data_IF_485649032017
#
_entry.id   IF_485649032017
#
_cell.length_a   1.000
_cell.length_b   1.000
_cell.length_c   1.000
_cell.angle_alpha   90.00
_cell.angle_beta   90.00
_cell.angle_gamma   90.00
#
_symmetry.space_group_name_H-M   'P 1'
#
loop_
_entity.id
_entity.type
_entity.pdbx_description
1 polymer ?
#
# COMPACT_ATOMS: atom_id res chain seq x y z
N UNK A 1 17.64 -20.73 11.50
CA UNK A 1 16.38 -21.95 11.01
C UNK A 1 17.43 -22.35 9.69
N UNK A 2 17.38 -24.13 9.53
CA UNK A 2 17.51 -24.65 8.47
C UNK A 2 16.38 -24.22 7.07
N UNK A 3 17.03 -24.54 5.74
CA UNK A 3 16.21 -23.92 5.05
C UNK A 3 14.78 -25.02 4.94
N UNK A 4 14.72 -26.19 5.24
CA UNK A 4 13.59 -27.28 5.45
C UNK A 4 12.50 -26.20 6.86
N UNK A 5 13.16 -26.05 7.69
CA UNK A 5 12.40 -24.97 8.53
C UNK A 5 11.92 -23.65 7.98
N UNK A 6 12.26 -23.07 6.80
CA UNK A 6 11.46 -21.78 6.91
C UNK A 6 10.38 -22.31 5.19
N UNK A 7 10.62 -23.29 4.43
CA UNK A 7 9.58 -24.09 3.63
C UNK A 7 8.41 -24.83 4.60
N UNK A 8 8.39 -24.87 5.55
CA UNK A 8 7.73 -25.37 6.57
C UNK A 8 7.01 -24.53 7.05
N UNK A 9 7.05 -23.55 7.66
CA UNK A 9 6.90 -22.25 7.61
C UNK A 9 5.66 -21.57 7.09
N UNK A 10 6.09 -21.31 5.77
CA UNK A 10 5.47 -20.72 4.73
C UNK A 10 4.28 -21.92 4.54
N UNK A 11 4.77 -22.88 4.20
CA UNK A 11 3.19 -23.63 3.75
C UNK A 11 2.01 -23.86 4.84
N UNK A 12 2.77 -23.44 6.33
CA UNK A 12 1.62 -23.17 7.54
C UNK A 12 1.08 -21.86 7.54
N UNK A 13 1.56 -20.82 7.36
CA UNK A 13 0.89 -19.67 7.23
C UNK A 13 0.38 -20.01 5.95
N UNK A 14 0.85 -20.27 4.52
CA UNK A 14 0.02 -19.61 3.54
C UNK A 14 -1.41 -20.67 3.34
N UNK A 15 -1.31 -22.24 3.99
CA UNK A 15 -2.17 -23.02 4.24
C UNK A 15 -3.12 -22.14 5.24
N UNK A 16 -3.09 -21.73 6.55
CA UNK A 16 -3.46 -20.73 7.16
C UNK A 16 -4.51 -19.66 6.51
N UNK A 17 -3.72 -18.70 6.09
CA UNK A 17 -4.15 -17.71 5.39
C UNK A 17 -5.70 -18.01 4.31
N UNK A 18 -4.93 -18.92 3.56
CA UNK A 18 -6.23 -19.65 2.74
C UNK A 18 -7.14 -20.57 3.13
N UNK A 19 -7.01 -20.78 4.44
CA UNK A 19 -8.30 -21.12 5.21
C UNK A 19 -9.45 -20.07 5.75
N UNK A 20 -8.74 -19.22 6.07
CA UNK A 20 -9.40 -17.97 6.69
C UNK A 20 -9.76 -17.13 5.96
N UNK A 21 -9.40 -17.06 4.50
CA UNK A 21 -9.96 -16.60 3.26
C UNK A 21 -11.30 -17.35 2.58
N UNK A 22 -11.01 -18.59 3.12
CA UNK A 22 -12.39 -19.38 2.57
C UNK A 22 -13.10 -19.04 3.48
N UNK A 23 -13.05 -19.41 4.62
CA UNK A 23 -13.93 -19.43 5.82
C UNK A 23 -14.54 -17.79 5.24
N UNK A 24 -14.01 -16.63 5.09
CA UNK A 24 -14.45 -15.26 4.78
C UNK A 24 -14.14 -14.35 6.59
N UNK A 25 -13.27 -15.26 7.23
CA UNK A 25 -13.28 -14.37 8.37
C UNK A 25 -11.79 -13.44 8.90
N UNK A 26 -12.35 -12.30 8.41
CA UNK A 26 -11.22 -11.23 8.34
C UNK A 26 -10.42 -11.01 9.80
N UNK A 27 -11.11 -11.58 11.24
CA UNK A 27 -10.37 -11.65 12.13
C UNK A 27 -9.06 -12.26 12.36
N UNK A 28 -9.73 -13.89 12.46
CA UNK A 28 -8.70 -14.71 12.08
C UNK A 28 -7.70 -14.92 10.97
N UNK A 29 -8.17 -14.23 9.55
CA UNK A 29 -7.11 -13.55 8.59
C UNK A 29 -6.25 -12.92 9.41
N UNK A 30 -6.23 -11.25 10.16
CA UNK A 30 -5.77 -10.64 10.71
C UNK A 30 -4.66 -11.06 11.92
N UNK A 31 -5.29 -11.73 12.62
CA UNK A 31 -4.61 -12.58 13.81
C UNK A 31 -3.65 -13.55 12.87
N UNK A 32 -3.42 -14.17 12.15
CA UNK A 32 -2.62 -15.16 11.06
C UNK A 32 -1.71 -13.69 10.76
N UNK A 33 -2.17 -13.01 9.92
CA UNK A 33 -0.62 -12.28 9.53
C UNK A 33 -0.12 -11.58 10.24
N UNK A 34 -0.81 -10.86 11.73
CA UNK A 34 0.01 -10.43 12.84
C UNK A 34 0.94 -11.78 12.82
N UNK A 35 0.49 -12.54 13.46
CA UNK A 35 1.18 -13.75 13.92
C UNK A 35 2.44 -14.03 13.13
N UNK A 36 2.14 -14.25 11.37
CA UNK A 36 3.06 -13.95 10.40
C UNK A 36 4.51 -12.88 10.66
N UNK A 37 3.60 -11.08 10.67
CA UNK A 37 4.34 -10.22 10.47
C UNK A 37 5.90 -10.64 11.86
N UNK A 38 4.80 -11.14 13.05
CA UNK A 38 5.83 -11.06 14.01
C UNK A 38 7.15 -11.99 13.98
N UNK A 39 7.00 -13.12 13.14
CA UNK A 39 7.86 -14.07 12.75
C UNK A 39 8.77 -13.85 12.01
N UNK A 40 8.32 -13.01 10.74
CA UNK A 40 9.30 -12.67 10.04
C UNK A 40 10.42 -10.68 10.49
N UNK A 41 9.77 -10.33 11.51
CA UNK A 41 10.79 -9.54 12.09
C UNK A 41 11.86 -9.81 12.24
N UNK A 42 12.90 -9.11 12.25
CA UNK A 42 14.22 -9.06 12.51
C UNK A 42 15.16 -9.54 11.41
N UNK A 43 14.30 -10.10 10.13
CA UNK A 43 15.05 -11.10 8.96
C UNK A 43 15.99 -9.63 8.40
N UNK A 44 17.23 -10.21 7.70
CA UNK A 44 18.36 -9.01 7.39
C UNK A 44 17.63 -8.58 6.07
N UNK A 45 16.97 -9.64 5.76
CA UNK A 45 16.22 -9.51 3.85
C UNK A 45 15.04 -10.56 4.28
N UNK A 46 14.02 -10.14 3.22
CA UNK A 46 12.53 -10.42 3.41
C UNK A 46 12.73 -11.57 2.79
N UNK A 47 12.32 -12.81 3.05
CA UNK A 47 11.96 -14.10 2.30
C UNK A 47 11.33 -14.22 1.30
N UNK A 48 12.28 -14.63 0.25
CA UNK A 48 11.39 -14.34 -0.95
C UNK A 48 9.88 -15.42 -1.58
N UNK A 49 10.83 -16.85 -0.79
CA UNK A 49 9.05 -17.83 -0.50
C UNK A 49 8.39 -16.79 -0.46
N UNK A 50 8.16 -16.25 1.01
CA UNK A 50 7.10 -15.69 2.01
C UNK A 50 6.46 -14.96 0.81
N UNK A 51 7.45 -13.84 0.51
CA UNK A 51 6.99 -12.89 -0.70
C UNK A 51 6.20 -13.49 -1.35
N UNK A 52 6.72 -14.06 -1.71
CA UNK A 52 5.68 -14.77 -3.57
C UNK A 52 4.36 -15.25 -2.81
N UNK A 53 4.63 -16.32 -1.52
CA UNK A 53 3.27 -16.29 -1.31
C UNK A 53 1.90 -14.89 -1.18
N UNK A 54 2.76 -14.21 0.22
CA UNK A 54 1.79 -13.09 0.51
C UNK A 54 1.67 -11.77 -1.08
N UNK A 55 2.12 -12.02 -2.19
CA UNK A 55 1.91 -11.31 -3.37
C UNK A 55 1.24 -12.56 -4.18
N UNK A 56 0.86 -13.61 -3.79
CA UNK A 56 -0.17 -13.92 -4.59
C UNK A 56 -1.25 -14.00 -3.54
N UNK A 57 -1.51 -14.33 -2.37
CA UNK A 57 -2.43 -14.04 -1.16
C UNK A 57 -3.45 -12.52 -1.55
N UNK A 58 -2.41 -11.52 -1.76
CA UNK A 58 -2.81 -9.82 -2.53
C UNK A 58 -3.35 -10.30 -4.04
N UNK A 59 -3.38 -10.85 -4.40
CA UNK A 59 -4.07 -11.28 -5.74
C UNK A 59 -5.05 -11.82 -5.92
N UNK A 60 -5.17 -12.28 -4.69
CA UNK A 60 -6.58 -13.35 -4.36
C UNK A 60 -7.66 -12.37 -4.35
N UNK A 61 -8.68 -12.72 -5.05
CA UNK A 61 -9.67 -11.79 -5.55
C UNK A 61 -10.84 -12.50 -4.35
N UNK A 62 -10.93 -13.49 -3.54
CA UNK A 62 -11.64 -13.63 -2.34
C UNK A 62 -11.10 -13.30 -1.22
N UNK A 63 -9.70 -12.62 -1.19
CA UNK A 63 -9.13 -11.66 -0.12
C UNK A 63 -10.09 -10.19 0.10
N UNK A 64 -10.02 -9.67 -1.47
CA UNK A 64 -10.78 -8.28 -2.38
C UNK A 64 -12.10 -8.26 -1.05
N UNK A 65 -13.12 -9.56 -1.11
CA UNK A 65 -14.58 -8.92 -0.18
C UNK A 65 -14.12 -9.24 1.45
N UNK A 66 -13.10 -8.95 2.08
CA UNK A 66 -12.41 -9.48 3.41
C UNK A 66 -12.11 -8.25 4.18
N UNK A 67 -12.40 -7.78 4.97
CA UNK A 67 -12.14 -6.83 5.90
C UNK A 67 -11.08 -7.34 6.64
N UNK A 68 -9.62 -6.24 7.15
CA UNK A 68 -8.06 -6.44 7.66
C UNK A 68 -7.42 -6.75 6.69
N UNK A 69 -7.69 -6.69 4.87
CA UNK A 69 -7.07 -6.92 4.05
C UNK A 69 -5.47 -6.09 3.78
N UNK A 70 -6.17 -4.44 4.96
CA UNK A 70 -4.51 -3.63 5.23
C UNK A 70 -3.68 -4.04 6.01
N UNK A 71 -3.92 -4.89 6.43
CA UNK A 71 -3.01 -5.88 7.79
C UNK A 71 -1.59 -6.25 6.99
N UNK A 72 -2.35 -7.22 5.90
CA UNK A 72 -1.29 -7.73 4.71
C UNK A 72 -0.32 -6.44 4.23
N UNK A 73 -1.23 -5.40 3.91
CA UNK A 73 -0.42 -4.36 3.59
C UNK A 73 0.53 -3.57 4.25
N UNK A 74 0.04 -3.60 5.66
CA UNK A 74 0.83 -3.50 6.58
C UNK A 74 2.15 -3.84 6.89
N UNK A 75 2.31 -5.30 6.99
CA UNK A 75 3.20 -6.04 6.62
C UNK A 75 4.46 -6.05 5.75
N UNK A 76 3.95 -5.34 4.56
CA UNK A 76 5.14 -4.97 3.57
C UNK A 76 5.19 -3.39 3.85
N UNK A 77 4.58 -2.68 4.60
CA UNK A 77 5.31 -1.30 5.06
C UNK A 77 5.63 -1.63 5.73
N UNK A 78 6.00 -2.70 7.25
CA UNK A 78 7.38 -2.92 8.00
C UNK A 78 8.32 -3.35 7.77
N UNK A 79 8.53 -3.76 6.89
CA UNK A 79 9.65 -4.61 6.21
C UNK A 79 10.26 -3.96 4.73
N UNK A 80 9.56 -3.23 4.56
CA UNK A 80 9.75 -2.51 3.60
C UNK A 80 11.72 -2.64 3.34
N UNK A 81 12.34 -1.73 4.65
CA UNK A 81 13.82 -1.54 4.31
C UNK A 81 14.87 -2.72 4.02
N UNK A 82 13.84 -3.89 4.31
CA UNK A 82 14.53 -5.98 4.46
C UNK A 82 14.01 -5.83 2.86
N UNK A 83 13.12 -5.47 1.88
CA UNK A 83 12.93 -6.15 0.55
C UNK A 83 14.14 -5.53 -0.21
N UNK A 84 14.37 -6.92 -1.00
CA UNK A 84 15.03 -6.62 -2.53
C UNK A 84 14.42 -5.43 -3.78
N UNK A 85 15.48 -4.48 -4.51
CA UNK A 85 15.34 -3.99 -5.30
C UNK A 85 13.93 -5.10 -6.46
N UNK A 86 13.84 -6.09 -6.67
CA UNK A 86 13.42 -6.95 -7.27
C UNK A 86 12.06 -6.84 -6.55
N UNK A 87 11.65 -7.14 -5.22
CA UNK A 87 11.04 -7.28 -4.39
C UNK A 87 10.05 -6.28 -4.54
N UNK A 88 10.72 -4.91 -4.21
CA UNK A 88 9.71 -3.64 -4.20
C UNK A 88 9.30 -3.40 -5.57
N UNK A 89 9.45 -3.68 -6.81
CA UNK A 89 8.89 -3.35 -7.78
C UNK A 89 8.18 -4.28 -8.35
N UNK A 90 8.09 -5.40 -7.92
CA UNK A 90 7.11 -6.59 -7.75
C UNK A 90 6.00 -6.23 -6.85
N UNK A 91 6.18 -5.67 -5.78
CA UNK A 91 5.30 -5.15 -4.66
C UNK A 91 4.39 -3.99 -5.48
N UNK A 92 5.28 -2.98 -6.09
CA UNK A 92 4.48 -2.04 -6.33
C UNK A 92 3.27 -2.06 -8.18
N UNK A 93 3.85 -3.08 -8.45
CA UNK A 93 3.28 -3.62 -9.81
C UNK A 93 2.01 -3.92 -9.57
N UNK A 94 2.16 -5.05 -7.79
CA UNK A 94 0.86 -5.99 -7.22
C UNK A 94 0.17 -4.62 -7.25
N UNK A 95 0.61 -3.63 -6.25
CA UNK A 95 -0.72 -2.61 -5.80
C UNK A 95 -1.30 -1.78 -6.57
N UNK A 96 -0.76 -1.67 -7.92
CA UNK A 96 -1.28 -1.46 -8.97
C UNK A 96 -2.52 -1.99 -9.70
N UNK A 97 -2.13 -3.12 -10.09
CA UNK A 97 -3.18 -4.24 -9.88
C UNK A 97 -4.09 -4.29 -9.12
N UNK A 98 -4.49 -4.16 -8.18
CA UNK A 98 -5.17 -4.10 -6.95
C UNK A 98 -5.80 -3.30 -6.26
N UNK A 99 -4.93 -1.96 -6.60
CA UNK A 99 -5.56 -0.89 -5.97
C UNK A 99 -7.27 -0.73 -5.07
N UNK A 100 -7.60 -1.17 -6.50
CA UNK A 100 -9.24 -0.41 -6.49
C UNK A 100 -10.22 -1.49 -6.28
N UNK A 101 -9.72 -2.87 -6.31
CA UNK A 101 -10.38 -4.53 -6.20
C UNK A 101 -10.95 -4.59 -5.07
N UNK A 102 -10.53 -3.99 -3.50
CA UNK A 102 -10.85 -3.99 -2.21
C UNK A 102 -12.34 -3.66 -2.49
N UNK A 103 -13.08 -4.23 -1.51
CA UNK A 103 -14.49 -4.01 -0.97
C UNK A 103 -13.96 -3.17 0.71
N UNK A 104 -13.31 -2.97 1.34
CA UNK A 104 -13.02 -2.15 2.33
C UNK A 104 -12.18 -0.81 1.78
N UNK A 105 -12.36 0.49 1.85
CA UNK A 105 -11.61 1.48 1.87
C UNK A 105 -10.49 1.79 2.31
N UNK A 106 -10.10 1.15 3.40
CA UNK A 106 -8.78 0.93 4.55
C UNK A 106 -7.67 0.72 3.55
N UNK A 107 -8.15 -0.39 2.73
CA UNK A 107 -6.53 -1.04 2.32
C UNK A 107 -6.37 -0.28 0.72
N UNK A 108 -7.42 0.21 0.41
CA UNK A 108 -6.83 1.37 -0.76
C UNK A 108 -6.01 2.68 -0.34
N UNK A 109 -6.92 3.14 0.67
CA UNK A 109 -6.22 4.21 1.73
C UNK A 109 -4.67 4.08 2.10
N UNK A 110 -4.40 2.31 2.40
CA UNK A 110 -3.39 2.01 3.07
C UNK A 110 -2.30 1.74 2.54
N UNK A 111 -2.38 1.74 0.65
CA UNK A 111 -1.37 1.29 -0.22
C UNK A 111 -1.41 2.69 -0.94
N UNK A 112 -2.57 3.40 -0.78
CA UNK A 112 -1.86 4.77 -1.69
C UNK A 112 -0.99 5.51 -0.83
N UNK A 113 -0.69 5.47 0.60
CA UNK A 113 0.09 6.34 1.41
C UNK A 113 1.16 5.17 1.41
N UNK A 114 1.51 3.85 1.76
CA UNK A 114 2.30 3.37 1.37
C UNK A 114 3.19 3.80 0.08
N UNK A 115 2.66 3.70 -1.02
CA UNK A 115 3.39 4.21 -2.54
C UNK A 115 3.86 5.33 -2.42
N UNK A 116 3.48 6.40 -1.89
CA UNK A 116 3.45 8.11 -1.28
C UNK A 116 4.88 8.19 -0.41
N UNK A 117 4.83 7.12 0.51
CA UNK A 117 6.16 6.67 1.69
C UNK A 117 6.78 5.99 1.27
N UNK A 118 7.23 4.65 0.88
CA UNK A 118 8.14 4.19 0.33
C UNK A 118 8.75 3.77 -0.78
N UNK A 119 8.20 4.55 -1.80
CA UNK A 119 8.36 4.94 -3.06
C UNK A 119 8.90 6.56 -3.30
N UNK A 120 9.23 6.98 -2.95
CA UNK A 120 10.07 8.49 -3.08
C UNK A 120 10.62 8.67 -4.21
N UNK A 121 10.36 8.13 -4.97
CA UNK A 121 10.92 8.09 -6.67
C UNK A 121 10.18 8.90 -7.30
N UNK A 122 10.41 8.91 -8.79
CA UNK A 122 9.30 8.92 -10.06
C UNK A 122 8.69 7.61 -10.14
N UNK A 123 8.71 6.30 -9.63
CA UNK A 123 8.10 5.30 -9.73
C UNK A 123 6.75 5.58 -9.04
N UNK A 124 7.06 6.10 -8.15
CA UNK A 124 5.54 6.26 -7.41
C UNK A 124 4.89 7.18 -7.58
N UNK A 125 5.54 8.05 -8.24
CA UNK A 125 4.73 9.42 -8.73
C UNK A 125 3.89 8.78 -9.98
N UNK A 126 4.35 8.02 -10.83
CA UNK A 126 3.77 6.98 -12.37
C UNK A 126 2.85 6.28 -11.19
N UNK A 127 3.25 5.28 -10.36
CA UNK A 127 2.59 4.46 -10.15
C UNK A 127 0.67 4.91 -9.69
N UNK A 128 1.30 6.34 -8.64
CA UNK A 128 0.01 6.56 -8.02
C UNK A 128 -0.99 7.28 -9.27
N UNK A 129 -0.20 8.50 -10.20
CA UNK A 129 -0.89 8.22 -11.64
C UNK A 129 -1.51 7.21 -12.25
N UNK A 130 -1.44 5.99 -12.51
CA UNK A 130 -1.77 4.98 -12.79
C UNK A 130 -2.99 4.68 -12.12
N UNK A 131 -2.37 4.55 -10.44
CA UNK A 131 -3.80 4.34 -10.02
C UNK A 131 -4.74 5.36 -9.76
N UNK A 132 -4.82 6.57 -10.10
CA UNK A 132 -5.62 7.49 -10.54
C UNK A 132 -6.91 7.54 -11.42
N UNK A 133 -6.40 6.64 -12.75
CA UNK A 133 -7.97 6.11 -13.12
C UNK A 133 -8.71 5.39 -13.25
N UNK A 134 -8.12 4.42 -12.05
CA UNK A 134 -9.34 3.50 -11.47
C UNK A 134 -10.96 4.51 -11.96
N UNK A 135 -11.80 3.17 -11.71
CA UNK A 135 -13.58 4.17 -11.56
C UNK A 135 -13.96 3.98 -10.28
N UNK A 136 -13.11 3.27 -9.39
CA UNK A 136 -13.68 3.27 -8.17
C UNK A 136 -13.12 4.69 -7.81
N UNK A 137 -14.16 5.40 -7.39
CA UNK A 137 -13.88 6.53 -7.08
C UNK A 137 -13.34 6.83 -6.00
N UNK A 138 -13.70 6.15 -4.82
CA UNK A 138 -13.38 5.91 -3.30
C UNK A 138 -11.75 5.38 -3.40
N UNK A 139 -11.28 4.18 -4.28
CA UNK A 139 -9.98 4.62 -4.04
C UNK A 139 -9.33 5.61 -4.96
N UNK A 140 -9.74 5.69 -6.02
CA UNK A 140 -9.20 7.03 -6.56
C UNK A 140 -9.28 8.59 -5.85
N UNK A 141 -9.95 8.58 -4.69
CA UNK A 141 -9.82 9.74 -3.98
C UNK A 141 -8.57 9.47 -3.21
N UNK A 142 -8.24 8.29 -2.89
CA UNK A 142 -6.95 8.43 -1.46
C UNK A 142 -5.78 8.36 -2.47
N UNK A 143 -5.49 8.20 -3.52
CA UNK A 143 -4.12 8.91 -4.63
C UNK A 143 -3.89 9.80 -4.10
N UNK A 144 -4.61 11.35 -3.82
CA UNK A 144 -4.42 12.39 -3.17
C UNK A 144 -3.13 12.19 -2.21
N UNK A 145 -3.90 11.23 -1.22
CA UNK A 145 -2.79 11.14 0.33
C UNK A 145 -1.75 10.42 -0.03
N UNK A 146 -1.30 9.62 -1.01
CA UNK A 146 0.03 9.18 -1.34
C UNK A 146 0.53 10.26 -1.96
N UNK A 147 0.07 11.36 -2.76
CA UNK A 147 0.52 12.46 -3.66
C UNK A 147 1.45 13.41 -2.59
N UNK A 148 0.27 13.49 -1.32
CA UNK A 148 0.45 14.42 -0.27
C UNK A 148 1.72 13.65 0.36
N UNK A 149 2.20 12.56 0.24
CA UNK A 149 3.13 12.28 1.26
C UNK A 149 4.88 12.30 0.42
N UNK A 150 4.30 12.09 -0.72
CA UNK A 150 5.62 12.75 -1.90
C UNK A 150 5.70 14.22 -1.35
N UNK A 151 4.77 14.83 -1.87
CA UNK A 151 4.87 16.51 -1.87
C UNK A 151 5.76 16.97 -0.57
N UNK A 152 5.17 16.05 0.88
CA UNK A 152 5.74 16.38 2.08
C UNK A 152 6.99 16.50 2.17
N UNK A 153 7.65 14.72 1.88
CA UNK A 153 8.56 14.29 2.56
C UNK A 153 9.93 13.98 1.65
N UNK A 154 9.68 14.28 0.13
CA UNK A 154 10.51 14.28 -0.10
C UNK A 154 11.53 15.44 -0.13
N UNK A 155 12.83 14.89 -0.57
CA UNK A 155 13.83 16.72 -0.53
C UNK A 155 13.82 16.80 -2.31
N UNK A 156 13.79 16.01 -2.98
CA UNK A 156 13.83 16.69 -5.12
C UNK A 156 12.55 17.74 -5.00
N UNK A 157 12.83 18.72 -5.34
CA UNK A 157 11.69 19.69 -5.82
C UNK A 157 11.26 18.94 -6.79
N UNK A 158 11.86 18.20 -8.14
CA UNK A 158 10.83 17.78 -9.22
C UNK A 158 10.35 16.95 -8.69
N UNK A 159 10.14 15.99 -7.64
CA UNK A 159 9.36 14.97 -7.21
C UNK A 159 8.22 15.85 -6.32
N UNK A 160 8.71 16.84 -5.98
CA UNK A 160 7.51 17.49 -4.64
C UNK A 160 6.43 18.38 -5.72
N UNK A 161 7.48 19.02 -6.82
CA UNK A 161 6.19 19.72 -7.81
C UNK A 161 5.17 18.70 -8.69
N UNK A 162 6.02 17.82 -9.38
CA UNK A 162 5.33 16.84 -9.92
C UNK A 162 3.99 16.40 -8.96
N UNK A 163 4.02 16.12 -8.14
CA UNK A 163 3.24 15.61 -6.42
C UNK A 163 1.89 16.35 -6.98
N UNK A 164 2.69 17.66 -6.37
CA UNK A 164 1.63 18.79 -6.51
C UNK A 164 0.88 19.40 -7.63
N UNK A 165 1.53 19.22 -8.60
CA UNK A 165 0.50 19.37 -10.10
C UNK A 165 -0.74 17.92 -9.98
N UNK A 166 0.08 16.96 -10.13
CA UNK A 166 -0.64 15.95 -9.62
C UNK A 166 -2.22 16.36 -8.85
N UNK A 167 -1.65 16.39 -7.68
CA UNK A 167 -3.07 16.89 -6.64
C UNK A 167 -3.79 17.67 -7.29
N UNK A 168 -3.22 18.89 -8.37
CA UNK A 168 -4.09 20.02 -8.41
C UNK A 168 -4.90 19.47 -9.86
N UNK A 169 -4.18 18.60 -10.73
CA UNK A 169 -4.91 17.94 -11.97
C UNK A 169 -5.96 17.56 -11.21
N UNK A 170 -6.03 16.58 -10.12
CA UNK A 170 -7.54 16.51 -9.84
C UNK A 170 -8.49 17.03 -8.95
N UNK A 171 -8.40 18.24 -9.18
CA UNK A 171 -9.38 19.16 -8.19
C UNK A 171 -10.56 19.05 -10.35
N UNK A 172 -11.37 18.93 -10.08
CA UNK A 172 -12.46 19.19 -11.01
C UNK A 172 -13.02 17.85 -11.54
N UNK A 173 -12.26 16.40 -10.79
CA UNK A 173 -12.86 15.22 -10.61
C UNK A 173 -14.36 15.43 -10.72
N UNK A 174 -15.01 14.57 -11.49
CA UNK A 174 -16.55 14.38 -11.53
C UNK A 174 -17.55 13.93 -10.00
N UNK A 175 -16.44 13.18 -9.29
CA UNK A 175 -16.76 12.90 -8.00
C UNK A 175 -15.99 13.87 -6.67
N UNK A 176 -17.62 14.31 -6.37
CA UNK A 176 -17.15 15.58 -4.93
C UNK A 176 -16.39 14.74 -4.27
N UNK A 177 -16.49 13.35 -3.88
CA UNK A 177 -15.75 12.54 -2.85
C UNK A 177 -14.42 12.37 -3.12
N UNK A 178 -13.63 12.54 -4.49
CA UNK A 178 -12.46 12.60 -4.85
C UNK A 178 -12.11 14.24 -4.83
N UNK A 179 -13.03 15.03 -4.99
CA UNK A 179 -12.32 16.69 -4.41
C UNK A 179 -12.18 16.71 -3.08
N UNK A 180 -12.86 16.30 -2.26
CA UNK A 180 -13.17 17.14 -0.91
C UNK A 180 -11.50 15.80 -0.32
N UNK A 181 -11.21 14.80 -1.12
CA UNK A 181 -9.96 14.18 -0.57
C UNK A 181 -8.48 15.20 -0.69
N UNK A 182 -8.88 15.63 -2.20
CA UNK A 182 -8.23 16.39 -2.74
C UNK A 182 -7.32 18.12 -1.89
N UNK A 183 -8.85 18.48 -1.60
CA UNK A 183 -8.77 19.63 -0.81
C UNK A 183 -7.96 19.65 0.13
N UNK A 184 -8.47 18.58 1.23
CA UNK A 184 -8.04 17.89 2.40
C UNK A 184 -6.35 17.88 2.26
N UNK A 185 -5.98 17.41 1.28
CA UNK A 185 -4.52 16.74 0.84
C UNK A 185 -3.88 18.40 0.82
N UNK A 186 -4.44 19.34 -0.16
CA UNK A 186 -3.78 20.87 -0.17
C UNK A 186 -4.03 21.45 1.06
N UNK A 187 -4.57 21.33 1.96
CA UNK A 187 -5.02 22.00 3.03
C UNK A 187 -3.83 21.56 3.99
N UNK A 188 -3.30 20.07 4.32
CA UNK A 188 -2.42 19.89 5.08
C UNK A 188 -0.78 20.15 4.44
N UNK A 189 -0.79 20.29 2.82
CA UNK A 189 0.66 20.76 2.63
C UNK A 189 0.32 22.07 3.04
N UNK A 190 -0.49 23.01 2.79
CA UNK A 190 -0.22 24.57 3.26
C UNK A 190 -0.59 24.69 4.84
N UNK A 191 -1.01 24.06 5.46
CA UNK A 191 -0.95 24.18 7.19
C UNK A 191 0.51 23.80 7.17
N UNK A 192 1.51 23.10 6.45
CA UNK A 192 3.09 22.82 7.25
C UNK A 192 4.04 23.66 6.68
N UNK A 193 3.61 23.97 5.31
CA UNK A 193 4.46 25.26 4.40
C UNK A 193 4.25 26.71 5.64
N UNK A 194 3.51 26.65 6.41
CA UNK A 194 3.13 28.16 7.29
C UNK A 194 4.33 27.93 8.90
N UNK A 195 4.40 26.60 9.35
CA UNK A 195 5.05 25.58 10.10
C UNK A 195 6.39 25.95 9.66
N UNK A 196 6.70 25.95 8.65
CA UNK A 196 8.45 25.90 8.48
C UNK A 196 8.95 26.93 7.88
N UNK A 197 8.46 28.23 8.61
CA UNK A 197 8.64 29.50 8.23
C UNK A 197 8.74 30.39 9.76
N UNK A 198 8.96 29.31 10.83
CA UNK A 198 9.51 29.82 12.37
C UNK A 198 10.86 29.61 12.40
#
# INVERSE_FOLDING_TARGET
MSEEDLEDATARWNGALQEAIAAKSGEVFTDIVFDFGVEIMNQLEFPTAEFDALLAILRDHRLHGLTGSRHLVAVFNFEFETLTRDQEERLLKTFEEVYASFSDWETSHYIAEMVGQRYADGRGLDALERMRRTKNQVARGFVANGLEQLARTNRDPLIVNRAMDQILSMRGDISEQVNAHVDEAIERLIDRGAMGRA
#
